data_IF_568934985782
#
_entry.id   IF_568934985782
#
_cell.length_a   1.000
_cell.length_b   1.000
_cell.length_c   1.000
_cell.angle_alpha   90.00
_cell.angle_beta   90.00
_cell.angle_gamma   90.00
#
_symmetry.space_group_name_H-M   'P 1'
#
loop_
_entity.id
_entity.type
_entity.pdbx_description
1 polymer ?
#
# COMPACT_ATOMS: atom_id res chain seq x y z
N UNK A 1 -5.16 -19.11 -17.44
CA UNK A 1 -4.55 -20.09 -16.79
C UNK A 1 -3.48 -19.85 -15.79
N UNK A 2 -2.59 -19.14 -16.50
CA UNK A 2 -1.44 -19.09 -15.31
C UNK A 2 -1.61 -17.83 -14.53
N UNK A 3 -2.07 -16.58 -15.21
CA UNK A 3 -2.36 -15.54 -14.58
C UNK A 3 -3.27 -15.39 -13.75
N UNK A 4 -4.93 -16.10 -13.85
CA UNK A 4 -5.68 -16.43 -12.87
C UNK A 4 -4.82 -17.71 -11.50
N UNK A 5 -4.55 -18.35 -12.22
CA UNK A 5 -4.01 -19.54 -11.20
C UNK A 5 -2.67 -18.73 -10.01
N UNK A 6 -1.82 -17.55 -10.68
CA UNK A 6 -0.94 -16.99 -9.41
C UNK A 6 -1.71 -15.51 -8.88
N UNK A 7 -2.76 -14.95 -9.45
CA UNK A 7 -3.67 -14.30 -8.73
C UNK A 7 -4.75 -15.37 -7.46
N UNK A 8 -4.85 -16.46 -7.77
CA UNK A 8 -6.04 -17.06 -6.93
C UNK A 8 -4.89 -17.44 -5.37
N UNK A 9 -3.67 -17.94 -5.95
CA UNK A 9 -2.30 -18.84 -5.15
C UNK A 9 -2.07 -17.51 -4.17
N UNK A 10 -2.27 -15.95 -4.58
CA UNK A 10 -1.81 -15.27 -3.67
C UNK A 10 -2.94 -15.32 -2.53
N UNK A 11 -4.09 -14.89 -3.19
CA UNK A 11 -5.37 -14.43 -2.40
C UNK A 11 -5.61 -15.69 -1.01
N UNK A 12 -5.08 -16.89 -1.75
CA UNK A 12 -5.26 -18.00 -0.84
C UNK A 12 -3.93 -17.61 0.39
N UNK A 13 -2.84 -17.44 -0.27
CA UNK A 13 -1.32 -17.29 0.86
C UNK A 13 -1.85 -15.79 2.15
N UNK A 14 -2.23 -14.85 1.53
CA UNK A 14 -2.64 -13.72 2.09
C UNK A 14 -3.94 -14.27 2.86
N UNK A 15 -4.78 -15.11 2.81
CA UNK A 15 -6.05 -15.48 3.57
C UNK A 15 -5.40 -16.22 4.89
N UNK A 16 -4.19 -17.40 4.41
CA UNK A 16 -4.24 -17.89 5.59
C UNK A 16 -2.78 -17.53 6.18
N UNK A 17 -2.07 -16.85 5.79
CA UNK A 17 -1.47 -15.40 6.90
C UNK A 17 -2.44 -14.72 7.43
N UNK A 18 -3.64 -14.70 7.33
CA UNK A 18 -4.81 -13.60 8.50
C UNK A 18 -5.15 -12.17 8.28
N UNK A 19 -5.00 -12.19 6.43
CA UNK A 19 -5.36 -10.66 5.83
C UNK A 19 -6.89 -10.56 5.44
N UNK A 20 -7.60 -9.96 6.30
CA UNK A 20 -8.94 -9.53 5.86
C UNK A 20 -9.03 -9.15 4.49
N UNK A 21 -8.46 -8.20 4.18
CA UNK A 21 -8.33 -7.21 3.20
C UNK A 21 -7.36 -6.62 2.67
N UNK A 22 -7.52 -7.01 1.10
CA UNK A 22 -5.66 -6.52 0.15
C UNK A 22 -6.22 -5.27 -0.33
N UNK A 23 -5.09 -5.18 -1.26
CA UNK A 23 -5.16 -4.54 -2.72
C UNK A 23 -3.79 -4.85 -3.17
N UNK A 24 -4.28 -5.85 -3.70
CA UNK A 24 -2.82 -6.38 -4.84
C UNK A 24 -2.38 -5.32 -5.99
N UNK A 25 -1.31 -5.02 -6.12
CA UNK A 25 -0.57 -3.93 -7.31
C UNK A 25 -0.20 -4.67 -7.92
N UNK A 26 -0.08 -4.60 -9.65
CA UNK A 26 1.19 -5.06 -10.81
C UNK A 26 0.38 -4.55 -11.28
N UNK A 27 1.55 -4.46 -12.44
CA UNK A 27 2.03 -3.63 -14.20
C UNK A 27 0.77 -4.57 -14.77
N UNK A 28 -0.02 -4.56 -15.57
CA UNK A 28 -0.75 -5.36 -16.82
C UNK A 28 0.19 -5.73 -18.03
N UNK A 29 0.81 -4.07 -18.25
CA UNK A 29 1.67 -4.15 -19.52
C UNK A 29 3.09 -5.06 -19.46
N UNK A 30 3.26 -5.55 -18.61
CA UNK A 30 4.34 -6.59 -18.05
C UNK A 30 3.79 -8.34 -18.42
N UNK A 31 2.69 -8.55 -18.66
CA UNK A 31 1.97 -9.58 -18.83
C UNK A 31 1.50 -10.08 -20.01
N UNK A 32 2.22 -8.78 -21.15
CA UNK A 32 1.45 -9.16 -22.70
C UNK A 32 2.50 -9.99 -23.58
N UNK A 33 3.51 -10.71 -22.94
CA UNK A 33 4.37 -11.05 -23.81
C UNK A 33 4.02 -12.33 -24.78
N UNK A 34 3.00 -12.80 -24.39
CA UNK A 34 2.35 -14.11 -24.59
C UNK A 34 1.34 -13.89 -25.58
N UNK A 35 1.00 -12.51 -26.16
CA UNK A 35 -0.24 -12.39 -26.90
C UNK A 35 -1.58 -12.14 -26.20
N UNK A 36 -1.54 -11.94 -25.15
CA UNK A 36 -2.34 -11.51 -24.32
C UNK A 36 -3.07 -9.82 -24.41
N UNK A 37 -3.90 -9.42 -24.74
CA UNK A 37 -4.39 -8.21 -24.33
C UNK A 37 -4.66 -8.01 -22.94
N UNK A 38 -4.38 -6.64 -22.78
CA UNK A 38 -4.34 -5.86 -21.33
C UNK A 38 -5.84 -6.32 -20.55
N UNK A 39 -6.99 -5.97 -21.49
CA UNK A 39 -8.13 -6.46 -20.74
C UNK A 39 -8.46 -8.45 -20.28
N UNK A 40 -7.69 -8.82 -21.13
CA UNK A 40 -7.15 -10.12 -20.76
C UNK A 40 -6.46 -10.53 -19.59
N UNK A 41 -5.64 -9.65 -19.36
CA UNK A 41 -4.73 -9.55 -18.32
C UNK A 41 -5.12 -9.29 -17.19
N UNK A 42 -5.98 -8.46 -17.24
CA UNK A 42 -6.67 -8.22 -15.91
C UNK A 42 -7.99 -8.76 -15.65
N UNK A 43 -8.82 -9.46 -16.99
CA UNK A 43 -9.63 -10.46 -16.57
C UNK A 43 -9.43 -11.22 -15.70
N UNK A 44 -8.42 -12.18 -16.08
CA UNK A 44 -7.42 -13.41 -15.69
C UNK A 44 -7.34 -13.35 -14.14
N UNK A 45 -6.74 -11.87 -13.75
CA UNK A 45 -6.14 -11.68 -12.30
C UNK A 45 -7.62 -11.26 -11.89
N UNK A 46 -8.59 -10.90 -11.59
CA UNK A 46 -9.89 -10.62 -11.05
C UNK A 46 -10.28 -11.79 -10.71
N UNK A 47 -10.59 -12.90 -12.05
CA UNK A 47 -11.49 -14.27 -12.02
C UNK A 47 -10.47 -15.33 -10.74
N UNK A 48 -8.73 -14.98 -11.04
CA UNK A 48 -8.33 -15.92 -9.57
C UNK A 48 -8.69 -15.04 -8.67
N UNK A 49 -8.22 -13.81 -8.01
CA UNK A 49 -9.03 -13.19 -6.73
C UNK A 49 -9.89 -13.60 -6.39
N UNK A 50 -11.25 -13.64 -7.16
CA UNK A 50 -13.05 -14.13 -6.75
C UNK A 50 -12.70 -15.31 -6.44
N UNK A 51 -11.82 -16.19 -7.09
CA UNK A 51 -12.14 -17.39 -6.65
C UNK A 51 -11.40 -17.84 -5.09
N UNK A 52 -10.17 -17.00 -4.88
CA UNK A 52 -9.99 -16.73 -3.57
C UNK A 52 -11.08 -16.47 -2.70
N UNK A 53 -11.69 -15.05 -2.85
CA UNK A 53 -12.77 -14.58 -2.18
C UNK A 53 -13.87 -15.79 -1.47
N UNK A 54 -13.92 -16.20 -2.59
CA UNK A 54 -15.74 -17.29 -2.48
C UNK A 54 -14.81 -18.38 -1.15
N UNK A 55 -13.99 -18.52 -1.91
CA UNK A 55 -13.18 -20.13 -0.65
C UNK A 55 -12.84 -19.74 0.84
N UNK A 56 -12.26 -18.52 0.55
CA UNK A 56 -11.33 -17.83 2.29
C UNK A 56 -12.30 -16.82 2.85
N UNK A 57 -12.92 -16.07 2.13
CA UNK A 57 -13.95 -14.62 2.87
C UNK A 57 -13.04 -13.30 3.02
N UNK A 58 -11.78 -13.77 2.31
CA UNK A 58 -10.83 -12.36 1.81
C UNK A 58 -11.69 -11.22 1.32
N UNK A 59 -11.08 -9.94 1.35
CA UNK A 59 -11.74 -9.30 0.40
C UNK A 59 -10.54 -8.72 -0.27
N UNK A 60 -10.67 -9.06 -1.14
CA UNK A 60 -9.42 -8.46 -2.43
C UNK A 60 -9.70 -7.52 -3.73
N UNK A 61 -9.11 -6.10 -3.82
CA UNK A 61 -9.03 -5.34 -4.57
C UNK A 61 -7.84 -5.32 -5.46
N UNK A 62 -7.99 -4.46 -6.77
CA UNK A 62 -6.87 -4.70 -7.31
C UNK A 62 -6.59 -3.10 -7.72
N UNK A 63 -5.49 -2.87 -8.07
CA UNK A 63 -4.59 -1.51 -7.96
C UNK A 63 -3.54 -1.44 -9.36
N UNK A 64 -3.93 -1.10 -10.41
CA UNK A 64 -3.12 -1.20 -12.00
C UNK A 64 -1.90 -0.03 -11.95
N UNK A 65 -0.96 -0.32 -11.94
CA UNK A 65 0.30 -0.10 -12.21
C UNK A 65 0.55 0.25 -13.58
N UNK A 66 1.21 1.33 -14.05
CA UNK A 66 2.02 1.82 -14.95
C UNK A 66 3.29 2.08 -14.85
N UNK A 67 4.37 1.39 -15.62
CA UNK A 67 5.67 1.64 -15.56
C UNK A 67 5.82 3.22 -16.16
N UNK A 68 6.99 3.49 -14.89
CA UNK A 68 7.09 5.37 -14.85
C UNK A 68 7.82 5.33 -16.13
N UNK A 69 9.03 4.22 -16.23
CA UNK A 69 10.29 4.53 -17.52
C UNK A 69 9.48 4.39 -18.82
N UNK A 70 7.77 4.08 -18.66
CA UNK A 70 6.92 3.47 -20.21
C UNK A 70 6.40 4.56 -20.60
N UNK A 71 5.66 4.64 -21.33
CA UNK A 71 4.62 5.54 -22.33
C UNK A 71 3.89 5.51 -21.98
N UNK A 72 2.93 4.15 -21.49
CA UNK A 72 1.67 4.06 -21.60
C UNK A 72 0.83 4.37 -20.20
N UNK A 73 1.08 4.80 -19.38
CA UNK A 73 0.73 5.44 -18.16
C UNK A 73 -1.03 6.25 -18.59
N UNK A 74 -1.22 6.61 -19.83
CA UNK A 74 -2.60 6.98 -19.85
C UNK A 74 -3.76 5.69 -20.55
N UNK A 75 -2.92 4.81 -21.04
CA UNK A 75 -3.66 3.95 -21.42
C UNK A 75 -3.85 2.89 -20.32
N UNK A 76 -2.99 2.54 -19.15
CA UNK A 76 -3.45 1.65 -18.49
C UNK A 76 -3.94 2.40 -17.36
N UNK A 77 -4.56 3.75 -17.08
CA UNK A 77 -5.31 4.85 -16.79
C UNK A 77 -6.74 4.29 -17.06
N UNK A 78 -6.88 4.66 -18.31
CA UNK A 78 -8.20 4.31 -18.96
C UNK A 78 -8.29 2.77 -18.29
N UNK A 79 -7.61 1.88 -18.73
CA UNK A 79 -7.72 0.45 -18.31
C UNK A 79 -8.53 0.13 -16.96
N UNK A 80 -7.78 0.72 -15.71
CA UNK A 80 -8.00 0.69 -14.73
C UNK A 80 -9.47 1.57 -14.21
N UNK A 81 -9.86 2.68 -14.84
CA UNK A 81 -11.24 3.10 -14.66
C UNK A 81 -12.18 2.44 -15.56
N UNK A 82 -12.44 1.55 -16.49
CA UNK A 82 -12.99 0.76 -17.43
C UNK A 82 -13.41 -0.48 -16.49
N UNK A 83 -12.44 -1.34 -15.72
CA UNK A 83 -12.54 -2.46 -14.59
C UNK A 83 -13.18 -1.86 -13.18
N UNK A 84 -13.05 -0.05 -12.87
CA UNK A 84 -13.85 0.19 -11.97
C UNK A 84 -14.60 -1.16 -10.77
N UNK A 85 -15.56 -1.37 -11.49
CA UNK A 85 -17.03 -2.18 -11.56
C UNK A 85 -16.68 -3.32 -10.75
N UNK A 86 -15.44 -3.51 -11.75
CA UNK A 86 -15.35 -5.21 -11.51
C UNK A 86 -14.29 -5.78 -10.07
N UNK A 87 -13.39 -4.31 -9.44
CA UNK A 87 -12.76 -4.91 -8.72
C UNK A 87 -11.57 -3.79 -8.67
N UNK A 88 -11.21 -3.30 -9.17
CA UNK A 88 -10.13 -2.01 -9.88
C UNK A 88 -10.24 -0.70 -9.13
N UNK A 89 -9.63 -0.99 -8.17
CA UNK A 89 -9.89 0.37 -7.09
C UNK A 89 -8.97 1.73 -7.10
N UNK A 90 -7.66 1.38 -8.07
CA UNK A 90 -7.37 2.58 -8.16
C UNK A 90 -5.80 2.33 -9.43
N UNK A 91 -4.86 3.38 -9.30
CA UNK A 91 -4.25 3.76 -10.38
C UNK A 91 -2.76 3.82 -9.49
N UNK A 92 -1.42 3.66 -10.51
CA UNK A 92 -0.10 3.60 -9.35
C UNK A 92 0.79 3.85 -10.61
N UNK A 93 1.92 4.57 -10.47
CA UNK A 93 3.16 4.45 -11.41
C UNK A 93 4.37 3.58 -10.34
N UNK A 94 4.95 2.79 -11.13
CA UNK A 94 5.80 2.27 -10.62
C UNK A 94 7.23 1.64 -10.75
N UNK A 95 8.05 1.24 -10.54
CA UNK A 95 9.46 1.11 -11.21
C UNK A 95 10.64 2.62 -10.76
N UNK A 96 11.60 2.57 -11.27
CA UNK A 96 12.66 3.12 -11.03
C UNK A 96 12.18 4.86 -11.27
N UNK A 97 12.56 5.19 -9.70
CA UNK A 97 12.28 6.74 -9.12
C UNK A 97 12.99 7.35 -9.94
N UNK A 98 14.88 7.84 -9.41
CA UNK A 98 15.41 8.34 -10.06
C UNK A 98 15.47 8.41 -11.39
N UNK A 99 14.97 10.16 -11.72
CA UNK A 99 15.30 10.56 -13.00
C UNK A 99 13.58 10.32 -13.92
N UNK A 100 12.85 9.59 -12.98
CA UNK A 100 11.36 9.47 -13.70
C UNK A 100 10.64 9.95 -12.56
N UNK A 101 10.05 11.45 -12.88
CA UNK A 101 9.55 12.59 -12.08
C UNK A 101 8.05 11.85 -12.15
N UNK A 102 7.12 11.78 -10.92
CA UNK A 102 5.16 11.79 -11.58
C UNK A 102 4.70 12.47 -12.11
N UNK A 103 5.33 13.78 -12.41
CA UNK A 103 4.95 14.72 -13.42
C UNK A 103 4.81 14.45 -14.80
N UNK A 104 5.96 13.55 -15.06
CA UNK A 104 5.81 12.69 -16.81
C UNK A 104 4.61 12.31 -16.92
N UNK A 105 3.65 11.61 -15.64
CA UNK A 105 2.38 10.94 -16.56
C UNK A 105 0.97 11.81 -16.07
N UNK A 106 1.25 12.90 -16.01
CA UNK A 106 0.14 14.17 -15.68
C UNK A 106 -1.18 14.23 -16.65
N UNK A 107 -1.41 13.48 -17.25
CA UNK A 107 -2.23 13.09 -18.45
C UNK A 107 -2.76 11.76 -18.01
N UNK A 108 -2.03 10.82 -17.24
CA UNK A 108 -3.05 9.37 -16.98
C UNK A 108 -3.17 9.95 -15.27
N UNK A 109 -3.08 10.91 -14.49
CA UNK A 109 -3.32 10.92 -13.10
C UNK A 109 -4.61 12.85 -13.27
N UNK A 110 -4.72 13.17 -14.03
CA UNK A 110 -5.54 14.42 -14.93
C UNK A 110 -6.78 13.40 -15.13
N UNK A 111 -6.29 12.43 -15.47
CA UNK A 111 -7.50 11.43 -16.21
C UNK A 111 -8.48 10.54 -15.01
N UNK A 112 -7.45 10.31 -14.14
CA UNK A 112 -7.42 9.25 -12.86
C UNK A 112 -8.49 10.51 -11.91
N UNK A 113 -8.25 11.77 -11.84
CA UNK A 113 -8.96 12.57 -10.95
C UNK A 113 -10.16 13.08 -11.59
N UNK A 114 -10.40 13.33 -13.12
CA UNK A 114 -11.58 13.79 -13.64
C UNK A 114 -12.68 12.66 -13.29
N UNK A 115 -12.09 11.43 -13.76
CA UNK A 115 -13.28 10.27 -13.58
C UNK A 115 -13.67 9.60 -11.80
N UNK A 116 -13.03 10.52 -11.16
CA UNK A 116 -13.54 10.55 -9.33
C UNK A 116 -12.57 9.06 -9.07
N UNK A 117 -11.84 8.72 -9.51
CA UNK A 117 -10.75 7.26 -8.91
C UNK A 117 -9.63 7.55 -8.47
N UNK A 118 -9.29 6.35 -7.40
CA UNK A 118 -8.39 7.18 -6.74
C UNK A 118 -6.92 6.41 -7.47
N UNK A 119 -6.10 7.02 -6.76
CA UNK A 119 -4.35 7.11 -7.08
C UNK A 119 -3.51 7.40 -5.73
N UNK A 120 -2.73 5.96 -5.56
CA UNK A 120 -1.43 5.91 -5.24
C UNK A 120 -0.22 6.53 -5.89
N UNK A 121 1.16 6.76 -5.39
CA UNK A 121 1.59 6.72 -6.55
C UNK A 121 3.08 5.94 -5.60
N UNK A 122 3.99 5.46 -6.35
CA UNK A 122 5.20 5.73 -5.83
C UNK A 122 6.11 6.62 -5.30
N UNK A 123 6.58 7.13 -4.71
CA UNK A 123 7.08 8.52 -4.15
C UNK A 123 7.60 8.56 -3.01
N UNK A 124 8.89 8.51 -2.61
CA UNK A 124 10.09 8.97 -1.77
C UNK A 124 10.67 7.73 -1.27
N UNK A 125 10.51 6.66 -2.27
CA UNK A 125 11.47 5.46 -1.52
C UNK A 125 13.07 5.51 -1.80
N UNK A 126 13.42 5.60 -3.33
CA UNK A 126 15.03 5.95 -4.03
C UNK A 126 14.96 7.46 -4.21
N UNK A 127 14.11 8.29 -4.07
CA UNK A 127 14.13 9.60 -4.47
C UNK A 127 13.49 10.16 -3.59
N UNK A 128 13.68 11.32 -3.03
CA UNK A 128 13.52 12.58 -1.96
C UNK A 128 12.63 12.91 -1.91
N UNK A 129 12.38 14.79 -1.42
CA UNK A 129 10.89 15.10 -0.99
C UNK A 129 10.43 15.49 -2.69
N UNK A 130 11.33 16.18 -3.38
CA UNK A 130 10.86 16.30 -5.02
C UNK A 130 10.05 14.94 -5.53
N UNK A 131 10.04 14.15 -5.47
CA UNK A 131 8.91 13.25 -5.97
C UNK A 131 7.58 13.17 -5.05
N UNK A 132 7.81 13.13 -3.13
CA UNK A 132 7.09 12.82 -2.85
C UNK A 132 5.99 14.52 -3.55
N UNK A 133 6.99 15.88 -3.33
CA UNK A 133 5.67 16.78 -3.26
C UNK A 133 5.53 17.00 -5.00
N UNK A 134 6.01 16.44 -5.98
CA UNK A 134 4.52 16.09 -7.35
C UNK A 134 3.79 15.57 -7.14
N UNK A 135 3.95 13.87 -6.57
CA UNK A 135 2.91 13.08 -6.70
C UNK A 135 1.90 13.86 -5.61
N UNK A 136 1.90 14.66 -4.74
CA UNK A 136 1.06 15.49 -4.17
C UNK A 136 0.76 16.82 -4.98
N UNK A 137 1.27 17.40 -5.46
CA UNK A 137 1.26 18.73 -5.75
C UNK A 137 0.57 18.65 -7.21
N UNK A 138 1.20 17.92 -8.06
CA UNK A 138 0.68 17.71 -9.49
C UNK A 138 -0.37 17.02 -9.74
N UNK A 139 0.24 15.42 -9.02
CA UNK A 139 -0.77 14.22 -9.49
C UNK A 139 -1.72 13.87 -8.61
N UNK A 140 -2.20 14.70 -7.86
CA UNK A 140 -3.23 14.02 -6.95
C UNK A 140 -3.38 13.45 -5.88
N UNK A 141 -2.09 12.42 -5.43
CA UNK A 141 -2.01 11.44 -4.80
C UNK A 141 -2.86 11.22 -3.57
N UNK A 142 -3.79 10.11 -3.34
CA UNK A 142 -4.50 10.32 -2.17
C UNK A 142 -3.87 9.33 -1.14
N UNK A 143 -2.78 8.71 -1.49
CA UNK A 143 -1.82 7.56 -0.72
C UNK A 143 -0.54 8.19 -1.20
N UNK A 144 0.51 7.83 -0.53
CA UNK A 144 1.97 7.65 -1.07
C UNK A 144 2.58 5.92 -1.32
N UNK A 145 3.02 5.30 -1.70
CA UNK A 145 3.50 3.84 -2.21
C UNK A 145 4.87 4.65 -1.17
N UNK A 146 5.45 3.91 -0.29
CA UNK A 146 6.46 3.91 0.54
C UNK A 146 6.20 5.18 1.62
N UNK A 147 6.77 6.25 0.36
CA UNK A 147 6.71 7.95 1.21
C UNK A 147 7.22 7.81 2.45
N UNK A 148 8.55 6.69 2.53
CA UNK A 148 9.08 6.89 3.59
C UNK A 148 10.70 8.23 3.87
N UNK A 149 10.80 8.67 2.77
CA UNK A 149 11.72 9.80 2.58
C UNK A 149 11.11 11.10 3.33
N UNK A 150 9.83 11.41 3.76
CA UNK A 150 9.24 12.20 4.38
C UNK A 150 10.15 12.68 5.45
N UNK A 151 10.60 11.68 6.03
CA UNK A 151 11.94 11.88 7.11
C UNK A 151 12.78 12.67 6.98
N UNK A 152 12.93 13.00 5.94
CA UNK A 152 13.87 14.18 5.35
C UNK A 152 13.72 15.37 5.33
N UNK A 153 12.36 15.79 5.60
CA UNK A 153 12.24 17.07 5.94
C UNK A 153 11.45 17.13 7.67
N UNK A 154 12.14 16.25 8.11
CA UNK A 154 12.16 16.44 9.72
C UNK A 154 13.56 16.11 10.67
N UNK A 155 13.70 17.37 11.38
CA UNK A 155 14.69 17.25 12.14
C UNK A 155 14.60 17.20 13.39
N UNK A 156 15.36 16.39 13.71
CA UNK A 156 15.57 16.50 15.65
C UNK A 156 16.44 17.83 15.85
N UNK A 157 15.62 18.55 17.27
CA UNK A 157 16.55 19.66 17.67
C UNK A 157 16.34 19.68 18.92
N UNK A 158 16.86 20.48 20.31
CA UNK A 158 16.50 20.54 21.51
C UNK A 158 15.49 20.37 22.16
N UNK A 159 14.39 20.99 21.26
CA UNK A 159 13.12 20.89 21.46
C UNK A 159 12.18 19.65 21.46
N UNK A 160 12.60 18.70 20.73
CA UNK A 160 12.29 17.38 19.82
C UNK A 160 11.95 17.64 18.43
N UNK A 161 11.22 17.13 18.26
CA UNK A 161 11.45 17.10 16.75
C UNK A 161 10.54 17.94 15.79
N UNK A 162 10.90 18.83 14.41
CA UNK A 162 10.69 19.46 13.86
C UNK A 162 10.37 19.29 12.21
N UNK A 163 9.13 19.67 12.14
CA UNK A 163 8.35 18.99 10.92
C UNK A 163 8.93 20.28 9.50
N UNK A 164 9.15 20.08 8.58
CA UNK A 164 9.08 21.16 7.34
C UNK A 164 7.60 20.65 7.17
N UNK A 165 7.50 21.91 5.87
CA UNK A 165 6.44 22.38 5.61
C UNK A 165 5.54 20.78 5.01
N UNK A 166 6.15 20.25 4.06
CA UNK A 166 6.16 19.31 3.26
C UNK A 166 5.84 17.96 4.35
N UNK A 167 6.63 17.64 5.63
CA UNK A 167 5.90 16.69 6.86
C UNK A 167 4.90 17.47 7.29
N UNK A 168 4.40 18.38 7.62
CA UNK A 168 3.07 18.90 7.87
C UNK A 168 2.51 18.66 7.26
N UNK A 169 2.29 19.15 6.35
CA UNK A 169 1.27 18.84 5.07
C UNK A 169 0.82 17.34 4.99
N UNK A 170 1.99 16.30 5.15
CA UNK A 170 1.48 14.91 4.91
C UNK A 170 0.86 14.99 6.16
N UNK A 171 0.93 14.65 7.58
CA UNK A 171 0.87 14.83 8.93
C UNK A 171 -0.79 15.09 8.73
N UNK A 172 -0.94 16.38 8.89
CA UNK A 172 -2.01 17.03 9.15
C UNK A 172 -3.12 16.74 7.91
N UNK A 173 -2.75 16.60 6.79
CA UNK A 173 -3.69 15.81 6.17
C UNK A 173 -4.10 14.34 5.81
N UNK A 174 -3.36 13.90 6.74
CA UNK A 174 -3.62 12.50 7.25
C UNK A 174 -3.24 11.69 5.98
N UNK A 175 -2.56 12.23 5.19
CA UNK A 175 -2.14 11.33 3.65
C UNK A 175 -1.66 10.15 3.89
N UNK A 176 -2.03 9.10 4.11
CA UNK A 176 -1.71 7.48 3.75
C UNK A 176 0.04 7.41 3.59
N UNK A 177 1.07 7.06 4.00
CA UNK A 177 1.96 6.34 3.73
C UNK A 177 2.12 4.87 4.06
N UNK A 178 2.48 3.81 2.81
CA UNK A 178 2.67 2.71 2.87
C UNK A 178 3.57 2.13 2.90
N UNK A 179 4.13 2.07 4.21
CA UNK A 179 5.76 1.77 4.54
C UNK A 179 5.68 0.45 4.22
N UNK A 180 6.60 -0.30 3.91
CA UNK A 180 6.98 -1.73 3.19
C UNK A 180 8.66 -1.96 4.72
N UNK A 181 8.37 -2.70 5.01
CA UNK A 181 9.47 -2.56 6.29
C UNK A 181 10.52 -3.24 6.02
N UNK A 182 10.13 -3.93 5.22
CA UNK A 182 11.61 -5.64 4.69
C UNK A 182 12.04 -4.97 3.36
N UNK A 183 10.56 -4.70 2.73
CA UNK A 183 11.46 -4.18 0.83
C UNK A 183 12.13 -2.94 1.30
N UNK A 184 11.73 -1.98 2.32
CA UNK A 184 12.56 -0.64 2.14
C UNK A 184 14.40 -1.08 2.61
N UNK A 185 14.15 -2.39 3.96
CA UNK A 185 15.37 -2.46 4.23
C UNK A 185 16.38 -3.29 3.08
N UNK A 186 15.37 -4.14 2.11
CA UNK A 186 16.23 -4.83 0.78
C UNK A 186 16.35 -3.55 -0.73
N UNK A 187 15.41 -2.77 -0.42
CA UNK A 187 15.76 -1.66 -1.58
C UNK A 187 16.92 -0.53 -0.94
N UNK A 188 17.70 -0.60 0.43
CA UNK A 188 18.56 0.21 0.48
C UNK A 188 18.22 1.52 1.47
N UNK A 189 16.87 1.68 1.63
CA UNK A 189 16.71 2.89 2.76
C UNK A 189 17.41 3.17 3.56
N UNK A 190 16.49 1.90 4.36
CA UNK A 190 17.87 1.82 5.56
C UNK A 190 18.31 0.66 5.93
N UNK A 191 19.23 0.70 6.77
CA UNK A 191 20.25 -0.83 7.38
C UNK A 191 19.73 -1.85 7.75
N UNK A 192 18.22 -1.85 8.86
CA UNK A 192 18.03 -3.18 9.18
C UNK A 192 16.08 -2.27 9.51
N UNK A 193 15.55 -3.29 10.15
CA UNK A 193 14.49 -2.51 10.72
C UNK A 193 14.04 -1.45 11.65
N UNK A 194 14.95 -1.81 12.49
CA UNK A 194 15.20 -1.17 13.89
C UNK A 194 15.74 0.73 13.57
N UNK A 195 16.40 0.81 12.27
CA UNK A 195 16.61 1.88 11.91
C UNK A 195 15.66 2.23 11.23
N UNK A 196 14.82 1.84 10.57
CA UNK A 196 13.22 1.70 9.81
C UNK A 196 12.33 3.19 10.08
N UNK A 197 12.39 4.67 9.72
CA UNK A 197 11.50 5.57 9.61
C UNK A 197 9.89 5.30 10.30
N UNK A 198 9.86 4.31 9.92
CA UNK A 198 8.53 3.96 10.60
C UNK A 198 8.06 4.03 11.78
N UNK A 199 8.86 3.99 13.37
CA UNK A 199 9.25 4.16 14.60
C UNK A 199 8.74 5.66 14.85
N UNK A 200 9.54 6.47 14.23
CA UNK A 200 9.47 7.60 13.92
C UNK A 200 8.13 8.37 13.60
N UNK A 201 7.86 8.35 12.26
CA UNK A 201 6.80 8.70 12.43
C UNK A 201 5.55 8.00 12.54
N UNK A 202 5.18 6.92 13.06
CA UNK A 202 4.46 6.52 14.02
C UNK A 202 4.28 7.72 15.03
N UNK A 203 5.43 7.51 16.00
CA UNK A 203 5.66 8.82 17.36
C UNK A 203 4.53 10.37 16.87
N UNK A 204 5.54 10.42 15.99
CA UNK A 204 4.76 11.59 15.25
C UNK A 204 3.35 11.89 14.92
N UNK A 205 2.76 10.41 15.10
CA UNK A 205 1.68 10.40 14.16
C UNK A 205 0.66 10.84 12.47
N UNK A 206 2.06 10.35 12.34
CA UNK A 206 1.60 10.36 10.56
C UNK A 206 0.70 8.90 10.10
N UNK A 207 -0.01 8.89 9.66
CA UNK A 207 -0.63 7.86 8.67
C UNK A 207 -0.18 6.88 8.44
N UNK A 208 0.40 6.38 9.38
CA UNK A 208 1.51 4.98 8.73
C UNK A 208 0.39 3.75 8.63
N UNK A 209 1.12 3.02 7.32
CA UNK A 209 0.00 1.60 7.08
C UNK A 209 1.43 0.42 7.23
N UNK A 210 1.15 -0.92 7.46
CA UNK A 210 2.46 -1.55 6.88
C UNK A 210 2.07 -2.30 5.77
N UNK A 211 2.47 -2.95 5.17
CA UNK A 211 2.46 -3.34 3.84
C UNK A 211 3.81 -4.36 4.08
N UNK A 212 3.47 -5.67 2.75
CA UNK A 212 4.67 -6.36 2.51
C UNK A 212 5.70 -6.05 1.03
N UNK A 213 4.70 -4.69 0.43
CA UNK A 213 5.06 -4.88 -0.99
C UNK A 213 5.73 -6.21 -2.00
N UNK A 214 6.49 -6.56 -2.95
CA UNK A 214 6.36 -7.93 -3.20
C UNK A 214 7.15 -8.93 -2.52
N UNK A 215 5.64 -9.72 -2.18
CA UNK A 215 6.23 -10.63 -0.84
C UNK A 215 7.15 -11.56 -1.57
N UNK A 216 7.04 -12.07 -2.94
CA UNK A 216 8.12 -12.79 -3.09
C UNK A 216 9.32 -12.52 -3.62
N UNK A 217 10.06 -11.89 -3.86
CA UNK A 217 11.32 -11.16 -3.76
C UNK A 217 11.81 -10.76 -2.15
N UNK A 218 11.30 -10.16 -1.51
CA UNK A 218 11.12 -9.70 0.06
C UNK A 218 11.14 -10.83 0.55
N UNK A 219 10.85 -11.72 0.16
CA UNK A 219 9.96 -13.39 0.89
C UNK A 219 9.75 -12.71 2.23
N UNK A 220 8.77 -12.17 2.62
CA UNK A 220 8.08 -11.63 3.43
C UNK A 220 6.38 -11.79 3.32
N UNK A 221 5.88 -12.24 5.04
CA UNK A 221 4.30 -11.72 4.88
C UNK A 221 3.89 -10.49 5.93
N UNK A 222 2.37 -10.32 6.05
CA UNK A 222 2.52 -9.56 6.87
C UNK A 222 2.10 -9.64 8.21
N UNK A 223 2.20 -10.88 8.64
CA UNK A 223 2.87 -11.81 10.28
C UNK A 223 3.86 -11.29 10.40
N UNK A 224 4.93 -11.65 9.26
CA UNK A 224 6.20 -11.34 9.62
C UNK A 224 6.54 -9.90 9.51
N UNK A 225 5.72 -8.74 8.85
CA UNK A 225 6.07 -7.91 9.01
C UNK A 225 5.77 -7.10 10.34
N UNK A 226 4.42 -7.63 10.73
CA UNK A 226 4.35 -7.22 12.61
C UNK A 226 5.31 -7.91 13.55
N UNK A 227 5.31 -9.10 13.38
CA UNK A 227 6.77 -9.69 14.09
C UNK A 227 7.93 -8.83 13.92
N UNK A 228 8.38 -8.45 13.16
CA UNK A 228 9.51 -7.94 13.27
C UNK A 228 9.48 -6.14 13.35
N UNK A 229 8.38 -5.79 13.29
CA UNK A 229 8.11 -4.61 14.08
C UNK A 229 8.46 -4.54 15.62
N UNK A 230 7.48 -5.77 15.95
CA UNK A 230 6.93 -5.70 17.66
C UNK A 230 8.59 -6.14 18.26
N UNK A 231 9.57 -6.78 17.42
CA UNK A 231 10.94 -6.47 17.92
C UNK A 231 11.84 -5.79 17.94
N UNK A 232 11.55 -4.69 16.37
CA UNK A 232 12.45 -3.46 16.82
C UNK A 232 12.14 -2.01 17.43
N UNK A 233 10.32 -2.28 17.80
CA UNK A 233 9.87 -1.41 18.04
C UNK A 233 9.18 -1.67 19.82
N UNK A 234 8.73 -2.92 20.12
CA UNK A 234 8.28 -2.98 21.14
C UNK A 234 6.99 -2.68 21.06
N UNK A 235 6.60 -2.95 19.40
CA UNK A 235 5.20 -2.65 19.23
C UNK A 235 4.06 -4.16 19.90
N UNK A 236 3.16 -3.20 20.51
CA UNK A 236 1.93 -4.30 20.50
C UNK A 236 0.88 -4.31 20.62
N UNK A 237 -0.20 -5.19 20.44
CA UNK A 237 -1.30 -5.41 20.06
C UNK A 237 -1.73 -4.43 19.58
N UNK A 238 -2.28 -3.54 20.35
CA UNK A 238 -2.73 -1.69 20.45
C UNK A 238 -2.46 -0.91 19.49
N UNK A 239 -0.90 -1.43 19.53
CA UNK A 239 -0.33 -0.53 18.01
C UNK A 239 -0.61 -1.02 17.19
N UNK A 240 -0.65 -2.80 16.82
CA UNK A 240 -0.53 -3.29 15.66
C UNK A 240 -2.42 -3.05 15.12
N UNK A 241 -3.32 -3.16 15.88
CA UNK A 241 -4.54 -2.95 15.63
C UNK A 241 -4.72 -1.38 15.34
N UNK A 242 -3.85 -0.20 15.99
CA UNK A 242 -4.39 0.99 15.27
C UNK A 242 -3.38 0.76 14.08
N UNK A 243 -2.44 0.65 13.74
CA UNK A 243 -1.81 0.14 12.18
C UNK A 243 -2.40 -0.17 10.78
N UNK A 244 -3.70 -1.57 11.57
CA UNK A 244 -4.23 -2.20 10.63
C UNK A 244 -5.36 -1.52 10.57
N UNK A 245 -6.05 -0.61 11.48
CA UNK A 245 -7.50 0.29 11.30
C UNK A 245 -6.80 1.51 10.49
N UNK A 246 -5.59 2.02 10.50
CA UNK A 246 -5.12 3.06 9.65
C UNK A 246 -4.73 2.36 8.20
N UNK A 247 -4.45 1.12 7.91
CA UNK A 247 -4.79 0.60 6.62
C UNK A 247 -5.81 0.36 6.22
N UNK A 248 -7.24 0.17 6.76
CA UNK A 248 -8.28 -0.32 6.40
C UNK A 248 -9.04 1.28 6.30
N UNK A 249 -9.00 2.30 7.04
CA UNK A 249 -9.38 3.50 6.95
C UNK A 249 -8.75 4.02 5.40
N UNK A 250 -7.65 3.72 5.04
CA UNK A 250 -7.07 4.56 3.88
C UNK A 250 -7.46 3.41 2.61
N UNK A 251 -7.95 2.20 2.64
CA UNK A 251 -8.02 1.94 1.59
C UNK A 251 -9.29 2.28 0.31
N UNK A 252 -8.66 1.99 -0.58
CA UNK A 252 -9.52 2.90 -1.79
C UNK A 252 -11.03 2.10 -1.98
N UNK A 253 -11.46 0.84 -1.11
CA UNK A 253 -12.86 0.11 -1.15
C UNK A 253 -13.87 1.61 -0.52
N UNK A 254 -15.18 1.16 -0.77
CA UNK A 254 -16.50 1.96 -0.50
C UNK A 254 -16.78 2.20 1.00
N UNK A 255 -17.14 3.61 1.73
CA UNK A 255 -16.84 3.67 2.79
C UNK A 255 -17.75 2.66 3.63
N UNK A 256 -19.13 1.61 3.35
CA UNK A 256 -19.60 0.94 4.30
C UNK A 256 -18.35 0.05 4.35
N UNK A 257 -17.94 -0.78 3.32
CA UNK A 257 -17.15 -1.62 3.47
C UNK A 257 -16.03 -1.64 4.35
N UNK A 258 -15.53 -0.50 3.81
CA UNK A 258 -14.40 -0.13 5.32
C UNK A 258 -15.15 0.06 6.71
N UNK A 259 -16.15 0.31 6.84
CA UNK A 259 -16.54 0.11 8.29
C UNK A 259 -17.10 -0.80 8.72
N UNK A 260 -17.63 -1.81 7.90
CA UNK A 260 -18.02 -3.16 8.22
C UNK A 260 -17.18 -3.95 8.61
N UNK A 261 -15.59 -3.79 7.48
CA UNK A 261 -14.30 -4.36 7.52
C UNK A 261 -13.97 -4.16 9.32
N UNK A 262 -13.79 -2.71 9.47
CA UNK A 262 -13.05 -2.37 11.25
C UNK A 262 -13.81 -2.74 12.42
N UNK A 263 -15.31 -2.53 12.11
CA UNK A 263 -15.99 -3.05 13.06
C UNK A 263 -16.52 -4.42 13.71
N UNK A 264 -16.81 -4.85 12.19
CA UNK A 264 -17.15 -6.34 12.37
C UNK A 264 -16.05 -7.43 12.62
N UNK A 265 -15.04 -7.28 11.78
CA UNK A 265 -13.53 -7.90 11.82
C UNK A 265 -12.41 -7.63 12.09
N UNK A 266 -12.28 -6.46 12.32
CA UNK A 266 -10.78 -6.19 13.18
C UNK A 266 -10.68 -5.93 14.23
N UNK A 267 -12.13 -4.92 14.84
CA UNK A 267 -12.05 -4.39 16.20
C UNK A 267 -12.28 -5.90 16.84
N UNK A 268 -12.95 -6.89 17.12
CA UNK A 268 -13.73 -8.29 17.35
C UNK A 268 -12.10 -8.96 17.44
N UNK A 269 -11.74 -8.83 16.19
CA UNK A 269 -10.40 -9.84 15.85
C UNK A 269 -9.01 -9.79 16.70
N UNK A 270 -8.97 -8.25 17.05
CA UNK A 270 -7.71 -7.43 18.25
C UNK A 270 -8.60 -7.61 19.75
N UNK A 271 -9.71 -7.23 19.70
CA UNK A 271 -10.11 -7.35 21.47
C UNK A 271 -9.86 -9.27 21.95
N UNK A 272 -10.70 -9.99 20.63
CA UNK A 272 -10.10 -11.56 20.79
C UNK A 272 -8.73 -12.03 21.36
N UNK A 273 -7.81 -11.51 21.13
CA UNK A 273 -6.28 -11.89 20.94
C UNK A 273 -5.96 -10.89 22.30
N UNK A 274 -6.33 -10.02 22.38
CA UNK A 274 -6.05 -9.41 23.77
C UNK A 274 -6.66 -9.90 24.90
N UNK A 275 -7.63 -10.53 25.05
CA UNK A 275 -8.50 -11.08 26.02
C UNK A 275 -7.57 -12.45 26.19
N UNK A 276 -7.22 -12.98 25.31
CA UNK A 276 -6.27 -14.67 25.40
C UNK A 276 -4.88 -14.15 25.98
N UNK A 277 -4.14 -12.94 25.63
CA UNK A 277 -3.05 -12.77 26.10
C UNK A 277 -3.43 -12.41 27.49
N UNK A 278 -4.29 -11.90 28.28
CA UNK A 278 -4.55 -11.56 29.64
C UNK A 278 -5.23 -12.45 30.44
N UNK A 279 -5.84 -13.75 29.46
CA UNK A 279 -6.34 -14.94 30.70
C UNK A 279 -5.15 -15.87 30.72
N UNK A 280 -4.25 -16.09 30.16
CA UNK A 280 -3.02 -16.47 29.64
C UNK A 280 -2.25 -16.36 30.74
N UNK A 281 -2.10 -15.32 31.68
CA UNK A 281 -1.24 -14.97 32.68
C UNK A 281 -1.79 -15.79 34.09
N UNK A 282 -3.31 -15.98 34.24
CA UNK A 282 -3.35 -16.55 35.49
C UNK A 282 -3.27 -18.01 35.45
#
# INVERSE_FOLDING_TARGET
DALERVAYECGIDLADDGVVYAEVRYAPELNVEAGLSLDEVVAATIDGFQRAEKETGIVIKVILCAMRTAAHSLDIAHLAVKWRDAGVVGFDIAGAEAGHPPSRHLDAFQYVMRENFHSTIHAGEAFGLPSIWEALQYCGAARLGHGVRIVDDITKTDRGWELGRLAEFVRDRRIPLELCPTSNVNTGVCADIASHPIGLLRNLRFRVTVNTDNRLMSNTSMSHEFVQLSQAFETDLADMQWLTINAMKSAFTDFPERLHIINNIIKPGYANLIAEQSGGLT
#
